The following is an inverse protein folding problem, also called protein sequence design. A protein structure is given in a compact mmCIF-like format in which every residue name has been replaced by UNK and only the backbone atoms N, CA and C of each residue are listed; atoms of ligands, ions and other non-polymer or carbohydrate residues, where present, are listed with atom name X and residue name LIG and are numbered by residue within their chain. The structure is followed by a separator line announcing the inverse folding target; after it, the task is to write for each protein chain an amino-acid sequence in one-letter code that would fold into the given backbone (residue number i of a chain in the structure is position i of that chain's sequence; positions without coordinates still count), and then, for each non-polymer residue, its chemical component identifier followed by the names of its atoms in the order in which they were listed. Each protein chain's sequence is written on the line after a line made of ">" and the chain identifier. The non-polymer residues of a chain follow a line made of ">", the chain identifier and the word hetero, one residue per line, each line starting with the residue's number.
data_IF_904412503304
#
_entry.id   IF_904412503304
#
_cell.length_a   1.000
_cell.length_b   1.000
_cell.length_c   1.000
_cell.angle_alpha   90.00
_cell.angle_beta   90.00
_cell.angle_gamma   90.00
#
_symmetry.space_group_name_H-M   'P 1'
#
loop_
_entity.id
_entity.type
_entity.pdbx_description
1 polymer ?
#
# COMPACT_ATOMS: atom_id res chain seq x y z
N UNK A 1 -1.53 -12.91 3.94
CA UNK A 1 -1.18 -12.67 5.38
C UNK A 1 0.36 -12.05 5.79
N UNK A 2 0.80 -10.99 5.56
CA UNK A 2 2.29 -10.53 5.72
C UNK A 2 2.83 -10.83 7.49
N UNK A 3 4.08 -10.68 7.66
CA UNK A 3 4.40 -12.13 9.01
C UNK A 3 4.85 -10.41 9.83
N UNK A 4 4.13 -10.71 10.85
CA UNK A 4 4.04 -10.23 11.92
C UNK A 4 5.91 -9.62 12.52
N UNK A 5 6.10 -8.41 12.74
CA UNK A 5 7.70 -8.04 13.95
C UNK A 5 7.98 -9.38 14.48
N UNK A 6 6.85 -9.90 15.69
CA UNK A 6 7.10 -11.04 16.24
C UNK A 6 7.59 -12.41 16.20
N UNK A 7 6.67 -12.67 14.34
CA UNK A 7 7.30 -13.75 13.69
C UNK A 7 8.51 -13.47 13.80
N UNK A 8 8.70 -12.97 12.58
CA UNK A 8 10.32 -12.29 12.11
C UNK A 8 11.88 -12.64 13.14
N UNK A 9 11.27 -12.08 14.55
CA UNK A 9 12.00 -12.37 15.60
C UNK A 9 12.22 -13.34 16.46
N UNK A 10 10.99 -14.37 16.07
CA UNK A 10 10.95 -15.53 17.03
C UNK A 10 11.40 -16.58 15.78
N UNK A 11 10.89 -16.28 14.83
CA UNK A 11 11.84 -17.44 13.73
C UNK A 11 12.88 -17.28 13.43
N UNK A 12 13.87 -16.21 14.08
CA UNK A 12 15.43 -15.71 14.34
C UNK A 12 15.86 -16.84 15.30
N UNK A 13 15.43 -16.39 16.56
CA UNK A 13 15.22 -17.29 17.91
C UNK A 13 15.52 -18.80 17.59
N UNK A 14 14.89 -18.99 16.83
CA UNK A 14 14.14 -20.66 16.70
C UNK A 14 15.49 -21.03 16.05
N UNK A 15 15.58 -20.34 14.80
CA UNK A 15 16.62 -21.09 13.99
C UNK A 15 18.05 -20.83 14.57
N UNK A 16 18.63 -19.88 15.70
CA UNK A 16 19.65 -19.54 16.86
C UNK A 16 19.97 -20.59 17.52
N UNK A 17 18.57 -21.97 17.83
CA UNK A 17 18.68 -22.51 18.91
C UNK A 17 18.14 -23.96 18.31
N UNK A 18 18.70 -24.10 16.55
CA UNK A 18 18.85 -25.40 15.93
C UNK A 18 17.31 -25.60 15.36
N UNK A 19 16.08 -25.45 16.05
CA UNK A 19 15.32 -25.60 15.39
C UNK A 19 14.25 -24.52 13.87
N UNK A 20 14.50 -25.60 13.19
CA UNK A 20 13.98 -24.84 11.71
C UNK A 20 12.92 -25.48 10.76
N UNK A 21 12.20 -26.06 11.71
CA UNK A 21 11.33 -26.66 11.59
C UNK A 21 9.95 -26.42 11.53
N UNK A 22 10.28 -24.50 12.09
CA UNK A 22 8.97 -23.36 12.39
C UNK A 22 9.07 -22.68 11.25
N UNK A 23 7.95 -23.06 10.03
CA UNK A 23 8.23 -21.86 8.91
C UNK A 23 7.51 -20.26 9.26
N UNK A 24 6.33 -20.36 10.70
CA UNK A 24 5.92 -19.76 10.85
C UNK A 24 5.34 -19.30 12.39
N UNK A 25 5.58 -18.20 13.16
CA UNK A 25 4.72 -18.09 14.76
C UNK A 25 4.24 -16.89 14.91
N UNK A 26 3.33 -16.89 15.04
CA UNK A 26 2.74 -15.42 15.60
C UNK A 26 2.04 -15.66 17.04
N UNK A 27 1.80 -14.10 17.34
CA UNK A 27 1.22 -14.05 19.03
C UNK A 27 -0.16 -13.51 18.50
N UNK A 28 -1.06 -13.62 19.22
CA UNK A 28 -2.23 -13.35 19.54
C UNK A 28 -2.66 -12.84 21.35
N UNK A 29 -3.51 -12.37 21.29
CA UNK A 29 -4.22 -11.63 22.74
C UNK A 29 -5.26 -12.33 22.79
N UNK A 30 -5.69 -13.40 23.71
CA UNK A 30 -7.26 -13.41 23.32
C UNK A 30 -7.82 -12.97 24.96
N UNK A 31 -9.02 -12.38 24.55
CA UNK A 31 -10.31 -11.58 25.25
C UNK A 31 -10.82 -12.57 25.93
N UNK A 32 -11.25 -12.69 27.30
CA UNK A 32 -11.95 -13.69 27.52
C UNK A 32 -13.33 -12.58 28.45
N UNK A 33 -14.33 -12.67 28.16
CA UNK A 33 -15.71 -11.78 28.81
C UNK A 33 -16.10 -12.53 29.90
N UNK A 34 -16.90 -11.85 31.00
CA UNK A 34 -18.11 -12.94 31.72
C UNK A 34 -18.94 -12.28 31.61
N UNK A 35 -19.75 -13.07 30.53
CA UNK A 35 -21.15 -11.91 29.90
C UNK A 35 -20.99 -12.23 28.49
N UNK A 36 -22.02 -11.39 27.94
CA UNK A 36 -22.03 -11.30 26.60
C UNK A 36 -20.88 -10.29 25.97
N UNK A 37 -20.70 -11.37 24.88
CA UNK A 37 -19.43 -9.90 24.13
C UNK A 37 -19.74 -8.52 23.77
N UNK A 38 -18.93 -7.53 24.04
CA UNK A 38 -19.34 -5.97 23.71
C UNK A 38 -19.42 -5.93 22.28
N UNK A 39 -20.24 -5.05 21.86
CA UNK A 39 -20.22 -4.41 20.42
C UNK A 39 -18.87 -4.19 19.76
N UNK A 40 -19.10 -4.22 18.51
CA UNK A 40 -17.55 -3.70 17.69
C UNK A 40 -16.57 -2.16 18.05
N UNK A 41 -17.52 -1.48 18.10
CA UNK A 41 -17.20 0.10 18.66
C UNK A 41 -16.06 -0.09 20.01
N UNK A 42 -17.17 -1.03 21.00
CA UNK A 42 -16.16 -1.20 22.32
C UNK A 42 -14.65 -2.29 21.98
N UNK A 43 -15.14 -3.23 21.69
CA UNK A 43 -13.84 -3.99 20.81
C UNK A 43 -12.82 -3.49 20.61
N UNK A 44 -13.24 -2.32 19.70
CA UNK A 44 -11.54 -1.93 18.92
C UNK A 44 -10.90 -0.76 19.84
N UNK A 45 -11.98 -0.47 20.66
CA UNK A 45 -11.30 0.70 22.07
C UNK A 45 -10.32 -0.34 22.91
N UNK A 46 -11.30 -1.70 23.05
CA UNK A 46 -9.81 -2.88 24.16
C UNK A 46 -8.68 -3.53 23.46
N UNK A 47 -8.96 -3.67 22.06
CA UNK A 47 -7.77 -4.18 20.76
C UNK A 47 -6.96 -2.90 20.47
N UNK A 48 -7.51 -1.82 20.40
CA UNK A 48 -6.37 -0.76 20.12
C UNK A 48 -5.88 -0.71 18.40
N UNK A 49 -4.81 -1.33 18.27
CA UNK A 49 -4.26 -1.07 16.70
C UNK A 49 -4.60 -2.49 16.59
N UNK A 50 -4.35 -3.12 17.28
CA UNK A 50 -4.51 -4.86 16.63
C UNK A 50 -6.00 -5.50 15.95
N UNK A 51 -6.20 -5.90 14.70
CA UNK A 51 -6.82 -6.35 14.13
C UNK A 51 -7.58 -7.64 14.86
N UNK A 52 -8.88 -7.24 14.62
CA UNK A 52 -9.75 -8.41 15.56
C UNK A 52 -9.82 -9.46 14.66
N UNK A 53 -9.96 -10.56 15.48
CA UNK A 53 -10.19 -12.04 14.44
C UNK A 53 -11.04 -12.53 15.85
N UNK A 54 -12.40 -12.89 14.59
CA UNK A 54 -13.74 -13.79 15.49
C UNK A 54 -13.63 -15.08 15.38
N UNK A 55 -12.67 -15.48 14.43
CA UNK A 55 -12.63 -16.92 13.88
C UNK A 55 -11.35 -17.65 14.18
N UNK A 56 -10.89 -18.68 14.06
CA UNK A 56 -9.80 -19.83 13.87
C UNK A 56 -9.03 -18.10 12.51
N UNK A 57 -7.74 -18.20 12.47
CA UNK A 57 -7.54 -17.75 11.42
C UNK A 57 -5.84 -18.87 11.13
N UNK A 58 -6.21 -19.11 9.26
CA UNK A 58 -5.53 -19.55 8.21
C UNK A 58 -4.53 -18.88 8.13
N UNK A 59 -2.99 -19.23 8.58
CA UNK A 59 -1.69 -18.72 8.32
C UNK A 59 -0.92 -19.48 6.77
N UNK A 60 -1.75 -20.53 6.27
CA UNK A 60 -1.64 -20.85 5.23
C UNK A 60 -0.73 -19.80 3.83
N UNK A 61 0.14 -19.63 3.68
CA UNK A 61 1.13 -18.65 2.65
C UNK A 61 0.14 -18.88 1.59
N UNK A 62 -0.27 -17.75 1.04
CA UNK A 62 -1.16 -17.85 -0.51
C UNK A 62 0.54 -17.85 -1.41
N UNK A 63 0.75 -19.49 -1.54
CA UNK A 63 1.79 -19.55 -2.56
C UNK A 63 1.28 -19.28 -3.93
N UNK A 64 2.19 -18.26 -4.75
CA UNK A 64 2.40 -17.77 -6.09
C UNK A 64 2.71 -15.92 -6.10
N UNK A 65 3.19 -16.18 -7.05
CA UNK A 65 3.69 -15.28 -7.58
C UNK A 65 2.24 -14.14 -8.42
N UNK A 66 1.25 -13.51 -7.36
CA UNK A 66 0.48 -13.15 -8.88
C UNK A 66 1.02 -12.44 -10.43
N UNK A 67 0.61 -12.81 -11.13
CA UNK A 67 0.65 -12.41 -12.66
C UNK A 67 0.93 -10.59 -12.98
N UNK A 68 1.52 -10.15 -12.84
CA UNK A 68 1.06 -8.77 -13.50
C UNK A 68 0.22 -8.82 -14.19
N UNK A 69 -0.35 -7.70 -14.58
CA UNK A 69 -1.00 -7.41 -16.21
C UNK A 69 -1.10 -6.01 -16.55
N UNK A 70 -1.36 -6.19 -18.17
CA UNK A 70 -1.57 -5.08 -19.01
C UNK A 70 -2.55 -4.23 -18.83
N UNK A 71 -2.50 -2.89 -18.84
CA UNK A 71 -3.66 -1.77 -19.11
C UNK A 71 -3.58 -1.36 -20.99
N UNK A 72 -4.52 -1.57 -21.25
CA UNK A 72 -4.66 -1.52 -22.80
C UNK A 72 -4.88 -0.08 -22.97
N UNK A 73 -3.65 0.74 -22.94
CA UNK A 73 -3.91 2.34 -22.80
C UNK A 73 -3.81 2.40 -24.93
N UNK A 74 -3.32 1.86 -25.20
CA UNK A 74 -2.99 1.57 -26.76
C UNK A 74 -3.86 1.90 -27.54
N UNK A 75 -5.29 0.85 -27.39
CA UNK A 75 -6.65 0.55 -27.64
C UNK A 75 -7.25 1.48 -27.38
N UNK A 76 -7.28 1.94 -25.88
CA UNK A 76 -8.48 2.65 -25.43
C UNK A 76 -7.58 3.38 -23.76
N UNK A 77 -7.20 5.05 -24.73
CA UNK A 77 -6.87 5.99 -23.29
C UNK A 77 -7.33 6.37 -22.02
N UNK A 78 -8.64 5.87 -22.14
CA UNK A 78 -9.64 6.16 -20.95
C UNK A 78 -8.83 4.91 -20.12
N UNK A 79 -8.74 3.83 -20.31
CA UNK A 79 -8.38 2.23 -19.63
C UNK A 79 -7.56 3.39 -18.63
N UNK A 80 -6.51 4.29 -18.74
CA UNK A 80 -5.42 4.84 -17.48
C UNK A 80 -6.84 4.75 -16.65
N UNK A 81 -7.45 6.17 -17.05
CA UNK A 81 -8.50 7.07 -15.84
C UNK A 81 -9.32 5.21 -15.22
N UNK A 82 -9.43 4.32 -15.33
CA UNK A 82 -10.05 3.59 -14.88
C UNK A 82 -9.29 2.74 -13.96
N UNK A 83 -8.10 2.56 -14.55
CA UNK A 83 -6.79 1.94 -13.37
C UNK A 83 -6.51 2.67 -12.87
N UNK A 84 -6.84 3.91 -12.59
CA UNK A 84 -5.80 4.59 -11.83
C UNK A 84 -7.45 5.03 -10.31
N UNK A 85 -8.30 4.75 -10.63
CA UNK A 85 -9.61 4.76 -9.63
C UNK A 85 -9.24 3.03 -8.78
N UNK A 86 -9.56 1.89 -10.38
CA UNK A 86 -9.68 0.82 -9.73
C UNK A 86 -8.23 -0.05 -8.76
N UNK A 87 -6.94 0.70 -9.10
CA UNK A 87 -6.62 0.47 -8.24
C UNK A 87 -5.56 1.68 -7.07
N UNK A 88 -6.29 2.34 -6.92
CA UNK A 88 -6.35 3.84 -5.81
C UNK A 88 -4.76 4.35 -6.18
N UNK A 89 -4.21 4.58 -7.65
CA UNK A 89 -2.78 5.30 -7.71
C UNK A 89 -2.99 6.76 -7.84
N UNK A 90 -4.17 6.99 -7.03
CA UNK A 90 -4.20 8.57 -7.30
C UNK A 90 -3.40 9.68 -7.82
N UNK A 91 -3.32 9.35 -9.00
CA UNK A 91 -2.54 9.97 -10.19
C UNK A 91 -3.75 11.21 -10.25
N UNK A 92 -3.19 12.64 -10.36
CA UNK A 92 -3.83 14.01 -10.11
C UNK A 92 -3.95 13.61 -12.06
N UNK A 93 -4.51 15.08 -12.36
CA UNK A 93 -4.82 15.39 -14.42
C UNK A 93 -3.47 15.78 -14.68
N UNK A 94 -2.23 15.96 -14.27
CA UNK A 94 -1.38 16.53 -14.84
C UNK A 94 -0.68 14.66 -14.87
N UNK A 95 -0.44 13.93 -13.76
CA UNK A 95 0.08 12.88 -13.84
C UNK A 95 -0.64 11.67 -14.82
N UNK A 96 -1.91 12.34 -15.34
CA UNK A 96 -2.31 11.56 -16.50
C UNK A 96 -2.35 11.76 -17.66
N UNK A 97 -2.26 13.21 -17.93
CA UNK A 97 -1.76 13.83 -18.90
C UNK A 97 -0.46 13.12 -19.51
N UNK A 98 0.47 13.53 -18.55
CA UNK A 98 1.96 12.99 -19.01
C UNK A 98 1.89 11.46 -19.38
N UNK A 99 0.99 10.60 -18.23
CA UNK A 99 1.75 9.28 -18.52
C UNK A 99 0.61 8.78 -19.41
N UNK A 100 -0.65 9.57 -20.41
CA UNK A 100 -1.01 8.70 -21.85
C UNK A 100 0.12 9.60 -22.50
N UNK A 101 0.29 10.13 -22.09
CA UNK A 101 1.62 11.06 -23.02
C UNK A 101 2.53 10.27 -23.59
N UNK A 102 3.60 9.72 -22.45
CA UNK A 102 4.48 8.71 -22.29
C UNK A 102 3.98 7.20 -23.01
N UNK A 103 3.23 6.61 -22.44
CA UNK A 103 3.13 5.33 -23.19
C UNK A 103 2.26 5.60 -24.67
N UNK A 104 1.65 6.51 -24.66
CA UNK A 104 0.70 6.55 -26.14
C UNK A 104 1.57 6.91 -27.10
N UNK A 105 2.85 8.00 -27.13
CA UNK A 105 3.63 8.85 -28.30
C UNK A 105 4.96 8.23 -27.84
N UNK A 106 5.34 8.07 -26.75
CA UNK A 106 7.08 8.36 -26.53
C UNK A 106 7.81 6.39 -26.38
N UNK A 107 7.13 5.83 -25.83
CA UNK A 107 6.83 4.24 -25.78
C UNK A 107 6.33 3.60 -26.21
N UNK A 108 5.01 3.64 -26.86
CA UNK A 108 4.35 2.84 -27.69
C UNK A 108 3.80 1.63 -27.23
N UNK A 109 3.66 1.58 -26.11
CA UNK A 109 2.99 0.07 -25.35
C UNK A 109 2.13 0.44 -24.40
N UNK A 110 1.47 -1.05 -23.90
CA UNK A 110 0.48 -0.95 -22.53
C UNK A 110 1.72 -0.66 -21.56
N UNK A 111 1.57 0.13 -20.61
CA UNK A 111 1.70 -0.04 -19.12
C UNK A 111 1.47 -1.54 -18.77
N UNK A 112 2.53 -1.50 -17.44
CA UNK A 112 1.78 -3.11 -16.77
C UNK A 112 1.20 -2.49 -15.53
N UNK A 113 0.54 -3.18 -14.79
CA UNK A 113 0.19 -2.53 -13.12
C UNK A 113 1.40 -2.28 -12.23
N UNK A 114 2.24 -3.05 -12.27
CA UNK A 114 3.15 -2.76 -11.59
C UNK A 114 3.81 -1.78 -11.79
N UNK A 115 4.12 -1.24 -13.34
CA UNK A 115 4.77 -0.01 -13.40
C UNK A 115 3.97 1.17 -13.23
N UNK A 116 2.50 0.91 -13.57
CA UNK A 116 1.54 1.92 -12.41
C UNK A 116 2.19 2.47 -10.80
N UNK A 117 1.97 1.31 -9.96
CA UNK A 117 2.33 1.37 -8.84
C UNK A 117 3.34 1.91 -8.47
N UNK A 118 4.78 1.62 -9.54
CA UNK A 118 5.46 2.18 -9.36
C UNK A 118 5.61 3.24 -9.51
N UNK A 119 5.37 4.25 -10.62
CA UNK A 119 4.74 5.28 -10.64
C UNK A 119 3.97 6.44 -9.75
N UNK A 120 3.48 5.47 -9.11
CA UNK A 120 2.15 6.41 -8.09
C UNK A 120 2.73 6.06 -6.92
N UNK A 121 4.16 5.92 -6.56
CA UNK A 121 4.81 5.69 -5.45
C UNK A 121 5.89 6.92 -5.19
N UNK A 122 6.58 6.46 -6.48
CA UNK A 122 7.79 7.64 -7.14
C UNK A 122 7.14 8.91 -6.95
N UNK A 123 6.12 9.10 -7.97
CA UNK A 123 5.46 10.87 -8.26
C UNK A 123 4.58 11.34 -7.08
N UNK A 124 4.10 10.68 -5.72
CA UNK A 124 3.29 10.85 -4.72
C UNK A 124 3.92 11.95 -4.08
N UNK A 125 3.11 12.96 -3.58
CA UNK A 125 4.01 14.33 -2.69
C UNK A 125 4.83 14.08 -1.82
N UNK A 126 4.48 12.93 -0.84
CA UNK A 126 5.51 12.65 -0.06
C UNK A 126 6.75 12.07 -0.75
N UNK A 127 6.57 11.54 -1.65
CA UNK A 127 8.25 11.19 -2.26
C UNK A 127 8.91 12.31 -2.95
N UNK A 128 8.47 13.09 -3.39
CA UNK A 128 8.55 14.44 -4.55
C UNK A 128 8.48 15.74 -4.07
N UNK A 129 7.60 15.82 -3.24
CA UNK A 129 7.61 17.07 -2.25
C UNK A 129 7.42 18.34 -2.86
N UNK A 130 6.79 18.06 -3.82
CA UNK A 130 6.24 19.30 -5.20
C UNK A 130 5.33 20.46 -4.20
N UNK A 131 4.49 20.31 -3.23
CA UNK A 131 3.84 21.37 -2.10
C UNK A 131 5.26 22.21 -1.94
N UNK A 132 7.02 21.71 -1.25
CA UNK A 132 7.70 22.63 -1.07
C UNK A 132 9.02 22.73 -2.04
N UNK A 133 8.41 22.43 -3.22
CA UNK A 133 8.77 23.17 -4.59
C UNK A 133 8.22 23.69 -5.30
N UNK A 134 6.94 24.31 -4.83
CA UNK A 134 5.61 25.08 -4.74
C UNK A 134 5.71 26.47 -5.09
N UNK A 135 5.70 27.72 -5.83
CA UNK A 135 5.41 28.67 -5.38
C UNK A 135 3.93 29.61 -4.35
N UNK A 136 4.64 29.89 -3.10
CA UNK A 136 4.28 30.17 -2.08
C UNK A 136 3.55 31.53 -2.11
N UNK A 137 2.11 31.83 -2.54
CA UNK A 137 1.76 33.43 -2.05
C UNK A 137 0.85 33.54 -1.07
N UNK A 138 1.20 34.59 -0.21
CA UNK A 138 0.61 35.15 0.97
C UNK A 138 -0.12 36.24 0.60
N UNK A 139 -0.88 36.64 0.97
CA UNK A 139 -1.55 38.10 0.70
C UNK A 139 -1.24 38.59 -0.76
N UNK A 140 -1.33 37.67 -1.98
CA UNK A 140 -0.82 38.44 -3.02
C UNK A 140 1.21 38.17 -3.50
N UNK A 141 1.45 38.32 -2.15
CA UNK A 141 3.30 38.58 -2.05
C UNK A 141 3.53 36.97 -2.69
N UNK A 142 4.68 36.45 -2.79
CA UNK A 142 5.06 35.33 -3.34
C UNK A 142 6.65 35.46 -2.06
N UNK A 143 6.57 34.37 -1.49
CA UNK A 143 7.15 33.70 -0.17
C UNK A 143 7.88 32.88 -0.60
N UNK A 144 9.69 32.86 -0.70
CA UNK A 144 10.63 32.16 -1.09
C UNK A 144 10.74 31.01 -0.19
N UNK A 145 10.33 30.20 -0.22
CA UNK A 145 9.67 28.41 0.18
C UNK A 145 11.49 28.53 0.92
N UNK A 146 11.80 27.81 2.18
CA UNK A 146 12.97 27.92 2.18
C UNK A 146 13.42 25.84 2.34
N UNK A 147 13.83 25.80 1.18
CA UNK A 147 14.47 24.12 1.10
C UNK A 147 15.96 24.27 1.43
N UNK A 148 16.97 23.52 2.33
CA UNK A 148 18.14 23.21 1.68
C UNK A 148 18.23 22.14 1.34
#
# INVERSE_FOLDING_TARGET
>A
MQKTAYCTNALSALSAAGIGQVSRLERTIRYQFDGAIPDDETLLEIAGDQCIYTDNIDFTPIKGRENFFEIDVLGDPTNLDKANEELGLAFDKYDMLYYKDLFLNKLKRNPTDVELFDLAQCDSEHSRHWFFRGRLFVDGKERKVIFY
#
